data_IF_759713001610
#
_entry.id   IF_759713001610
#
_cell.length_a   1.000
_cell.length_b   1.000
_cell.length_c   1.000
_cell.angle_alpha   90.00
_cell.angle_beta   90.00
_cell.angle_gamma   90.00
#
_symmetry.space_group_name_H-M   'P 1'
#
loop_
_entity.id
_entity.type
_entity.pdbx_description
1 polymer ?
#
# COMPACT_ATOMS: atom_id res chain seq x y z
N UNK A 1 -4.54 -5.86 -35.03
CA UNK A 1 -4.78 -5.99 -33.46
C UNK A 1 -3.19 -6.56 -33.47
N UNK A 2 -2.34 -5.68 -32.74
CA UNK A 2 -0.80 -6.15 -32.26
C UNK A 2 -0.98 -7.92 -31.15
N UNK A 3 -0.32 -8.61 -31.50
CA UNK A 3 0.23 -9.53 -30.41
C UNK A 3 0.13 -9.36 -29.26
N UNK A 4 -0.83 -10.15 -27.99
CA UNK A 4 -0.59 -9.78 -27.00
C UNK A 4 1.23 -9.83 -26.56
N UNK A 5 1.27 -8.85 -25.32
CA UNK A 5 2.52 -9.25 -24.66
C UNK A 5 2.29 -10.39 -23.96
N UNK A 6 3.84 -10.85 -23.49
CA UNK A 6 3.41 -11.90 -22.27
C UNK A 6 4.28 -10.92 -21.16
N UNK A 7 3.71 -10.88 -20.66
CA UNK A 7 3.80 -10.20 -19.43
C UNK A 7 4.27 -11.07 -17.58
N UNK A 8 5.55 -10.69 -17.49
CA UNK A 8 5.35 -11.65 -15.84
C UNK A 8 5.86 -10.43 -14.72
N UNK A 9 5.04 -10.68 -14.15
CA UNK A 9 5.20 -10.12 -12.46
C UNK A 9 5.50 -10.56 -11.52
N UNK A 10 6.73 -10.04 -10.72
CA UNK A 10 7.44 -10.62 -9.69
C UNK A 10 7.07 -10.35 -8.37
N UNK A 11 5.86 -10.85 -7.87
CA UNK A 11 5.52 -10.73 -6.45
C UNK A 11 3.74 -10.78 -6.50
N UNK A 12 2.90 -11.40 -5.88
CA UNK A 12 1.63 -11.45 -5.81
C UNK A 12 0.79 -10.16 -4.38
N UNK A 13 1.83 -9.39 -4.15
CA UNK A 13 1.14 -8.43 -3.52
C UNK A 13 0.38 -7.25 -4.57
N UNK A 14 -0.03 -6.68 -3.72
CA UNK A 14 -1.16 -5.72 -3.95
C UNK A 14 -0.80 -5.49 -5.01
N UNK A 15 0.27 -4.13 -5.28
CA UNK A 15 0.77 -3.62 -6.71
C UNK A 15 0.75 -4.75 -7.74
N UNK A 16 0.82 -5.93 -7.48
CA UNK A 16 1.28 -6.90 -8.55
C UNK A 16 0.00 -7.74 -9.14
N UNK A 17 -0.89 -7.73 -7.93
CA UNK A 17 -2.48 -8.45 -8.31
C UNK A 17 -3.24 -7.04 -9.05
N UNK A 18 -3.07 -5.91 -8.74
CA UNK A 18 -4.01 -4.81 -9.39
C UNK A 18 -3.24 -4.72 -10.79
N UNK A 19 -1.70 -4.38 -11.06
CA UNK A 19 -1.30 -4.25 -12.06
C UNK A 19 -1.60 -5.75 -13.02
N UNK A 20 -1.80 -6.24 -12.51
CA UNK A 20 -1.87 -8.05 -13.55
C UNK A 20 -3.25 -7.66 -13.61
N UNK A 21 -4.89 -7.72 -12.81
CA UNK A 21 -6.14 -7.14 -12.96
C UNK A 21 -5.78 -5.73 -14.56
N UNK A 22 -5.03 -5.16 -14.53
CA UNK A 22 -5.18 -4.16 -15.84
C UNK A 22 -4.95 -4.53 -16.82
N UNK A 23 -3.70 -5.56 -16.48
CA UNK A 23 -2.52 -5.94 -17.63
C UNK A 23 -3.54 -7.07 -18.27
N UNK A 24 -4.31 -7.76 -18.23
CA UNK A 24 -4.90 -8.88 -18.48
C UNK A 24 -6.17 -9.14 -19.64
N UNK A 25 -6.53 -7.67 -19.50
CA UNK A 25 -7.30 -7.61 -20.52
C UNK A 25 -7.13 -7.67 -22.30
N UNK A 26 -5.72 -7.08 -21.98
CA UNK A 26 -4.85 -7.01 -23.26
C UNK A 26 -3.99 -7.73 -23.61
N UNK A 27 -3.38 -8.37 -22.74
CA UNK A 27 -1.94 -9.03 -22.74
C UNK A 27 -1.64 -10.90 -21.90
N UNK A 28 -1.02 -11.79 -21.91
CA UNK A 28 -0.42 -12.67 -21.46
C UNK A 28 -0.18 -12.66 -19.82
N UNK A 29 -0.67 -12.67 -18.59
CA UNK A 29 0.11 -11.89 -17.39
C UNK A 29 0.15 -13.05 -16.64
N UNK A 30 1.47 -13.28 -16.30
CA UNK A 30 2.19 -14.36 -15.33
C UNK A 30 2.55 -13.83 -13.60
N UNK A 31 2.28 -14.26 -13.19
CA UNK A 31 2.64 -13.79 -11.70
C UNK A 31 3.53 -14.47 -10.97
N UNK A 32 4.59 -14.21 -10.69
CA UNK A 32 5.66 -15.34 -10.06
C UNK A 32 5.41 -15.03 -7.92
N UNK A 33 5.42 -16.13 -8.01
CA UNK A 33 5.02 -15.48 -6.13
C UNK A 33 5.70 -16.62 -5.45
N UNK A 34 6.83 -15.80 -4.42
CA UNK A 34 7.82 -17.39 -3.73
C UNK A 34 7.04 -18.00 -2.92
N UNK A 35 6.16 -17.49 -2.08
CA UNK A 35 5.11 -18.19 -0.98
C UNK A 35 4.56 -19.27 -1.79
N UNK A 36 3.93 -20.02 -0.77
CA UNK A 36 3.33 -21.46 -1.05
C UNK A 36 2.04 -21.21 -1.39
N UNK A 37 1.69 -20.08 -0.72
CA UNK A 37 -0.17 -19.94 -0.85
C UNK A 37 -0.35 -18.41 -0.63
N UNK A 38 -1.49 -18.06 -1.03
CA UNK A 38 -1.91 -16.81 -0.57
C UNK A 38 -2.64 -16.89 0.93
N UNK A 39 -1.38 -16.64 1.84
CA UNK A 39 -1.73 -16.25 3.51
C UNK A 39 -1.18 -15.07 3.68
N UNK A 40 -1.82 -13.99 2.97
CA UNK A 40 -1.56 -12.64 3.06
C UNK A 40 -1.86 -12.40 4.64
N UNK A 41 -0.67 -11.70 5.94
CA UNK A 41 -0.89 -11.93 7.21
C UNK A 41 -0.60 -10.69 7.20
N UNK A 42 -1.59 -9.73 8.15
CA UNK A 42 -1.82 -8.40 8.01
C UNK A 42 -3.33 -7.99 9.22
N UNK A 43 -2.68 -6.80 9.50
CA UNK A 43 -2.89 -5.83 10.37
C UNK A 43 -4.07 -5.25 9.22
N UNK A 44 -5.50 -4.32 9.52
CA UNK A 44 -5.74 -3.17 8.63
C UNK A 44 -5.37 -2.31 8.03
N UNK A 45 -5.28 -1.56 6.72
CA UNK A 45 -5.34 -0.92 5.72
C UNK A 45 -6.64 0.11 5.47
N UNK A 46 -5.73 1.56 5.14
CA UNK A 46 -6.44 2.16 4.95
C UNK A 46 -6.51 2.38 3.20
N UNK A 47 -7.33 3.01 2.38
CA UNK A 47 -7.87 3.04 1.22
C UNK A 47 -8.49 4.70 0.76
N UNK A 48 -7.53 5.83 0.57
CA UNK A 48 -8.05 6.69 0.38
C UNK A 48 -8.50 6.89 -1.11
N UNK A 49 -9.25 8.15 -1.30
CA UNK A 49 -9.95 8.54 -2.61
C UNK A 49 -9.13 7.97 -3.75
N UNK A 50 -7.59 8.68 -3.94
CA UNK A 50 -6.93 8.33 -4.73
C UNK A 50 -6.79 6.93 -5.45
N UNK A 51 -6.23 5.87 -4.13
CA UNK A 51 -6.28 4.57 -4.85
C UNK A 51 -7.82 4.27 -4.61
N UNK A 52 -8.89 4.55 -3.91
CA UNK A 52 -10.39 3.75 -4.23
C UNK A 52 -11.03 4.09 -5.64
N UNK A 53 -11.64 5.22 -6.35
CA UNK A 53 -11.47 5.97 -7.57
C UNK A 53 -11.00 4.54 -8.49
N UNK A 54 -9.47 4.54 -8.30
CA UNK A 54 -9.21 3.67 -9.13
C UNK A 54 -9.53 2.10 -9.25
N UNK A 55 -8.94 1.73 -7.88
CA UNK A 55 -9.56 -0.03 -7.59
C UNK A 55 -11.01 -0.11 -7.59
N UNK A 56 -12.00 0.81 -7.86
CA UNK A 56 -13.58 1.04 -7.96
C UNK A 56 -13.55 0.67 -9.88
N UNK A 57 -13.23 1.90 -10.27
CA UNK A 57 -12.59 1.83 -12.16
C UNK A 57 -12.25 -0.34 -12.40
N UNK A 58 -11.86 -0.21 -11.51
CA UNK A 58 -11.23 -1.79 -11.91
C UNK A 58 -12.41 -2.80 -11.61
N UNK A 59 -13.29 -2.58 -10.88
CA UNK A 59 -14.30 -3.49 -10.38
C UNK A 59 -14.19 -4.17 -9.16
N UNK A 60 -13.36 -3.05 -8.13
CA UNK A 60 -13.18 -3.42 -6.42
C UNK A 60 -14.82 -3.46 -6.22
N UNK A 61 -15.38 -4.48 -5.14
CA UNK A 61 -16.24 -4.50 -4.52
C UNK A 61 -16.21 -4.23 -2.94
N UNK A 62 -16.01 -2.87 -2.25
CA UNK A 62 -15.72 -2.84 -0.83
C UNK A 62 -16.82 -3.46 0.04
N UNK A 63 -17.52 -4.01 -0.57
CA UNK A 63 -18.76 -5.44 0.28
C UNK A 63 -17.88 -6.22 0.37
N UNK A 64 -17.17 -6.90 -0.73
CA UNK A 64 -16.43 -7.84 -0.74
C UNK A 64 -14.88 -8.02 0.35
N UNK A 65 -14.48 -6.63 0.90
CA UNK A 65 -13.45 -6.58 1.31
C UNK A 65 -13.89 -6.17 2.52
N UNK A 66 -15.15 -6.31 2.70
CA UNK A 66 -15.35 -5.85 4.26
C UNK A 66 -15.38 -4.15 4.64
N UNK A 67 -15.03 -4.11 3.59
CA UNK A 67 -15.05 -2.07 3.56
C UNK A 67 -15.59 -1.26 4.47
N UNK A 68 -15.05 -0.43 5.29
CA UNK A 68 -16.30 0.75 6.08
C UNK A 68 -15.72 2.27 5.50
N UNK A 69 -16.50 2.81 5.26
CA UNK A 69 -16.28 4.65 4.70
C UNK A 69 -16.06 5.17 6.18
N UNK A 70 -14.99 6.03 5.99
CA UNK A 70 -14.27 6.39 6.89
C UNK A 70 -14.96 7.99 7.05
N UNK A 71 -15.72 8.41 8.02
CA UNK A 71 -16.37 9.78 7.80
C UNK A 71 -15.12 10.71 9.01
N UNK A 72 -14.44 10.56 9.40
CA UNK A 72 -13.25 11.58 9.97
C UNK A 72 -12.30 11.00 11.27
N UNK A 73 -11.53 11.74 11.71
CA UNK A 73 -10.45 11.39 12.60
C UNK A 73 -11.19 12.19 13.30
N UNK A 74 -10.59 11.42 14.91
CA UNK A 74 -10.27 12.09 15.84
C UNK A 74 -9.26 12.02 16.66
N UNK A 75 -8.43 13.16 17.46
CA UNK A 75 -6.97 13.36 18.14
C UNK A 75 -7.48 13.23 19.33
N UNK A 76 -6.74 12.10 20.16
CA UNK A 76 -6.78 12.27 21.47
C UNK A 76 -5.00 12.66 22.03
N UNK A 77 -5.25 13.49 23.32
CA UNK A 77 -3.57 13.48 24.04
C UNK A 77 -3.85 11.99 24.84
N UNK A 78 -2.32 11.62 25.29
CA UNK A 78 -2.03 10.44 26.06
C UNK A 78 -3.12 10.36 27.18
N UNK A 79 -3.91 11.48 27.72
CA UNK A 79 -4.68 11.16 28.70
C UNK A 79 -5.95 10.54 28.26
N UNK A 80 -6.32 10.74 27.12
CA UNK A 80 -7.78 10.61 26.49
C UNK A 80 -8.68 11.66 25.79
N UNK A 81 -7.92 13.02 26.10
CA UNK A 81 -8.98 14.37 26.21
C UNK A 81 -8.55 13.81 24.75
N UNK A 82 -9.96 14.92 24.19
CA UNK A 82 -10.11 15.26 22.64
C UNK A 82 -9.33 16.57 22.05
N UNK A 83 -8.16 16.38 21.64
CA UNK A 83 -7.44 17.89 21.20
C UNK A 83 -7.95 18.32 20.06
N UNK A 84 -8.43 16.89 18.54
CA UNK A 84 -9.12 17.79 17.61
C UNK A 84 -9.78 16.57 16.45
N UNK A 85 -10.65 17.25 15.99
CA UNK A 85 -11.74 16.21 15.32
C UNK A 85 -12.27 16.79 14.12
N UNK A 86 -11.50 16.15 12.95
CA UNK A 86 -11.97 16.51 11.79
C UNK A 86 -12.82 15.50 10.86
N UNK A 87 -13.82 16.11 10.19
CA UNK A 87 -15.10 15.62 9.09
C UNK A 87 -14.43 15.53 8.16
N UNK A 88 -14.59 14.38 7.37
CA UNK A 88 -13.82 14.27 6.04
C UNK A 88 -14.82 14.81 4.62
N UNK A 89 -15.92 15.24 5.19
CA UNK A 89 -17.03 15.53 4.25
C UNK A 89 -17.37 14.23 2.94
N UNK A 90 -17.76 15.11 2.40
CA UNK A 90 -18.08 14.41 0.52
C UNK A 90 -16.70 14.14 -0.29
N UNK A 91 -15.81 13.08 0.07
CA UNK A 91 -14.91 12.93 -0.47
C UNK A 91 -14.99 12.47 -1.63
N UNK A 92 -16.01 11.44 -1.81
CA UNK A 92 -16.60 11.23 -3.32
C UNK A 92 -16.69 12.27 -4.45
N UNK A 93 -17.59 13.55 -3.89
CA UNK A 93 -17.35 14.22 -4.58
C UNK A 93 -16.22 15.41 -4.72
N UNK A 94 -15.78 15.25 -4.13
CA UNK A 94 -14.46 15.98 -4.36
C UNK A 94 -13.48 15.50 -4.38
N UNK A 95 -13.08 14.34 -4.69
CA UNK A 95 -12.02 13.59 -5.39
C UNK A 95 -12.13 12.53 -5.77
N UNK A 96 -13.30 12.36 -6.00
CA UNK A 96 -14.03 10.61 -7.41
C UNK A 96 -13.53 9.67 -6.48
N UNK A 97 -13.48 9.48 -4.98
CA UNK A 97 -13.69 8.40 -4.35
C UNK A 97 -13.96 8.81 -2.42
N UNK A 98 -14.27 7.53 -2.10
CA UNK A 98 -14.36 7.24 -0.76
C UNK A 98 -13.07 7.00 0.39
N UNK A 99 -13.27 7.48 1.50
CA UNK A 99 -12.09 7.04 2.11
C UNK A 99 -12.12 5.56 2.73
N UNK A 100 -11.68 4.54 2.80
CA UNK A 100 -11.89 2.64 3.38
C UNK A 100 -10.70 2.62 3.97
N UNK A 101 -11.51 2.40 4.94
CA UNK A 101 -11.06 0.97 6.19
C UNK A 101 -11.32 -0.67 6.06
N UNK A 102 -10.56 -1.13 6.01
CA UNK A 102 -10.30 -2.50 5.38
C UNK A 102 -9.20 -3.51 6.02
N UNK A 103 -9.33 -4.63 6.40
CA UNK A 103 -8.54 -5.38 6.72
C UNK A 103 -7.29 -6.04 5.20
N UNK A 104 -6.10 -6.13 5.30
CA UNK A 104 -5.21 -6.33 4.03
C UNK A 104 -5.45 -7.21 3.61
N UNK A 105 -5.76 -8.57 4.30
CA UNK A 105 -5.67 -9.89 3.43
C UNK A 105 -7.14 -10.00 2.39
N UNK A 106 -8.24 -9.37 3.28
CA UNK A 106 -9.54 -9.29 2.51
C UNK A 106 -9.78 -8.38 1.45
N UNK A 107 -8.59 -7.32 1.80
CA UNK A 107 -8.16 -6.65 0.35
C UNK A 107 -6.95 -7.11 -0.75
N UNK A 108 -6.69 -8.10 -0.19
CA UNK A 108 -5.57 -8.82 -1.27
C UNK A 108 -6.68 -9.87 -1.88
N UNK A 109 -7.40 -10.77 -1.46
CA UNK A 109 -7.90 -11.67 -1.85
C UNK A 109 -9.42 -10.87 -2.80
N UNK A 110 -9.69 -9.92 -2.33
CA UNK A 110 -10.18 -9.00 -4.03
C UNK A 110 -8.97 -8.92 -4.47
N UNK A 111 -8.16 -8.14 -4.69
CA UNK A 111 -7.58 -8.22 -5.84
C UNK A 111 -6.88 -9.03 -6.37
N UNK A 112 -6.61 -10.57 -5.50
CA UNK A 112 -6.63 -11.91 -6.48
C UNK A 112 -7.54 -12.00 -7.34
N UNK A 113 -8.86 -11.75 -6.81
CA UNK A 113 -10.10 -12.18 -7.57
C UNK A 113 -10.58 -11.61 -8.64
N UNK A 114 -9.76 -10.33 -8.47
CA UNK A 114 -9.69 -9.52 -10.22
C UNK A 114 -8.84 -9.98 -11.06
N UNK A 115 -7.52 -9.95 -10.43
CA UNK A 115 -6.78 -10.81 -11.69
C UNK A 115 -6.78 -11.79 -11.94
N UNK A 116 -7.71 -12.71 -11.74
CA UNK A 116 -7.30 -14.82 -11.47
C UNK A 116 -8.82 -14.81 -11.85
N UNK A 117 -9.98 -14.43 -11.74
CA UNK A 117 -11.15 -14.98 -11.89
C UNK A 117 -11.84 -14.75 -13.35
N UNK A 118 -12.31 -15.79 -14.35
CA UNK A 118 -13.00 -15.64 -15.63
C UNK A 118 -13.72 -14.35 -16.01
N UNK A 119 -12.91 -13.97 -17.12
CA UNK A 119 -13.35 -12.52 -17.30
C UNK A 119 -14.76 -12.25 -17.68
N UNK A 120 -15.85 -13.24 -18.26
CA UNK A 120 -16.89 -13.65 -17.86
C UNK A 120 -17.58 -13.05 -16.68
N UNK A 121 -16.89 -13.32 -15.13
CA UNK A 121 -17.39 -13.41 -14.04
C UNK A 121 -17.05 -11.87 -13.68
N UNK A 122 -16.29 -11.11 -14.29
CA UNK A 122 -15.65 -9.62 -14.19
C UNK A 122 -16.59 -8.74 -15.19
N UNK A 123 -16.85 -9.13 -16.32
CA UNK A 123 -17.46 -8.11 -17.29
C UNK A 123 -16.51 -7.64 -18.20
N UNK A 124 -15.16 -8.09 -18.28
CA UNK A 124 -13.70 -7.57 -19.13
C UNK A 124 -13.70 -8.42 -20.06
N UNK A 125 -11.92 -8.32 -20.64
CA UNK A 125 -11.79 -8.87 -21.67
C UNK A 125 -10.61 -9.85 -21.48
N UNK A 126 -10.00 -10.15 -22.05
CA UNK A 126 -8.64 -10.89 -22.15
C UNK A 126 -9.09 -12.02 -21.28
N UNK A 127 -8.14 -12.72 -20.59
CA UNK A 127 -7.55 -13.92 -19.82
C UNK A 127 -7.65 -13.76 -18.43
N UNK A 128 -7.45 -14.71 -17.59
CA UNK A 128 -6.95 -14.51 -15.85
C UNK A 128 -6.05 -14.55 -16.15
N UNK A 129 -5.45 -14.05 -14.97
CA UNK A 129 -3.50 -13.73 -15.16
C UNK A 129 -3.24 -15.52 -14.47
N UNK A 130 -2.68 -15.69 -15.05
CA UNK A 130 -1.90 -17.04 -14.04
C UNK A 130 -0.96 -17.18 -12.90
N UNK A 131 -0.96 -16.89 -11.71
CA UNK A 131 -0.51 -17.19 -10.71
C UNK A 131 0.52 -18.79 -10.36
N UNK A 132 1.99 -18.48 -10.05
CA UNK A 132 2.54 -19.52 -10.37
C UNK A 132 3.56 -19.66 -7.99
N UNK A 133 2.83 -20.17 -7.45
CA UNK A 133 3.06 -20.26 -6.10
C UNK A 133 4.71 -20.83 -6.41
N UNK A 134 5.31 -20.73 -5.06
CA UNK A 134 6.77 -21.15 -4.29
C UNK A 134 7.77 -20.79 -6.45
N UNK A 135 7.75 -19.88 -6.61
CA UNK A 135 8.25 -19.14 -7.71
C UNK A 135 9.19 -18.21 -6.97
N UNK A 136 10.42 -18.70 -6.45
CA UNK A 136 11.87 -17.43 -6.01
C UNK A 136 12.44 -17.19 -7.03
N UNK A 137 12.08 -16.09 -7.66
CA UNK A 137 13.08 -15.03 -8.40
C UNK A 137 14.20 -14.66 -7.80
N UNK A 138 15.48 -15.61 -8.79
CA UNK A 138 16.75 -15.35 -8.38
C UNK A 138 17.73 -14.22 -9.13
N UNK A 139 17.19 -14.05 -10.98
CA UNK A 139 17.70 -13.05 -11.08
C UNK A 139 16.79 -12.74 -12.63
N UNK A 140 17.47 -11.60 -12.78
CA UNK A 140 16.48 -10.61 -13.72
C UNK A 140 17.10 -10.06 -14.54
N UNK A 141 17.57 -10.54 -15.88
CA UNK A 141 18.07 -9.66 -16.89
C UNK A 141 17.07 -8.66 -17.65
N UNK A 142 17.18 -7.10 -16.91
CA UNK A 142 16.38 -6.00 -17.25
C UNK A 142 16.33 -5.67 -18.70
N UNK A 143 17.44 -5.81 -19.56
CA UNK A 143 17.51 -5.27 -21.08
C UNK A 143 16.39 -6.47 -21.79
N UNK A 144 16.56 -7.85 -21.77
CA UNK A 144 15.93 -8.90 -22.69
C UNK A 144 14.70 -9.06 -22.07
N UNK A 145 13.97 -9.06 -20.52
CA UNK A 145 13.03 -9.50 -20.07
C UNK A 145 13.04 -11.17 -19.59
N UNK A 146 14.74 -11.39 -19.24
CA UNK A 146 14.41 -12.79 -19.11
C UNK A 146 14.25 -12.64 -17.40
N UNK A 147 13.62 -13.88 -16.76
CA UNK A 147 13.81 -13.86 -15.60
C UNK A 147 13.76 -15.41 -15.18
N UNK A 148 14.51 -15.89 -13.91
CA UNK A 148 15.62 -16.71 -13.80
C UNK A 148 14.89 -17.05 -12.80
N UNK A 149 14.21 -18.68 -12.50
CA UNK A 149 13.54 -18.70 -11.09
C UNK A 149 14.79 -19.55 -10.06
N UNK A 150 14.51 -20.11 -8.70
CA UNK A 150 15.89 -20.93 -8.00
C UNK A 150 15.88 -21.98 -8.51
N UNK A 151 15.02 -23.13 -8.53
CA UNK A 151 14.44 -24.02 -9.31
C UNK A 151 15.01 -24.34 -10.67
N UNK A 152 15.47 -23.20 -11.67
CA UNK A 152 15.83 -22.86 -12.64
C UNK A 152 15.25 -23.20 -13.56
N UNK A 153 13.80 -23.09 -13.80
CA UNK A 153 12.88 -22.54 -14.59
C UNK A 153 13.39 -20.85 -15.53
N UNK A 154 13.06 -20.57 -16.35
CA UNK A 154 13.13 -19.05 -16.86
C UNK A 154 11.70 -18.59 -17.76
N UNK A 155 11.84 -17.59 -18.14
CA UNK A 155 10.55 -16.91 -18.57
C UNK A 155 10.91 -15.86 -19.18
N UNK A 156 10.56 -15.83 -20.99
CA UNK A 156 11.34 -14.76 -21.47
C UNK A 156 9.54 -13.79 -21.46
N UNK A 157 10.36 -12.56 -21.24
CA UNK A 157 8.87 -11.68 -21.02
C UNK A 157 9.29 -10.81 -22.04
N UNK A 158 8.20 -9.65 -22.67
CA UNK A 158 8.20 -8.55 -23.14
C UNK A 158 8.12 -7.41 -21.99
N UNK A 159 7.68 -7.60 -21.01
CA UNK A 159 7.40 -6.77 -20.22
C UNK A 159 7.81 -7.18 -18.53
N UNK A 160 8.72 -6.63 -17.63
CA UNK A 160 8.74 -7.28 -16.38
C UNK A 160 8.67 -6.17 -15.39
N UNK A 161 7.45 -6.48 -14.36
CA UNK A 161 7.39 -5.71 -13.35
C UNK A 161 7.67 -6.67 -12.25
N UNK A 162 8.62 -5.68 -11.23
CA UNK A 162 9.08 -6.04 -10.30
C UNK A 162 8.17 -5.48 -8.82
N UNK A 163 7.16 -6.31 -8.54
CA UNK A 163 6.49 -6.22 -7.27
C UNK A 163 6.73 -6.57 -6.11
N UNK A 164 8.29 -7.39 -6.06
CA UNK A 164 8.79 -8.25 -4.84
C UNK A 164 9.47 -7.11 -3.73
N UNK A 165 8.86 -5.99 -3.51
CA UNK A 165 8.01 -5.65 -2.09
C UNK A 165 9.64 -5.02 -1.64
N UNK A 166 9.46 -4.92 -0.42
CA UNK A 166 10.59 -3.63 0.45
C UNK A 166 12.10 -4.32 0.23
N UNK A 167 12.49 -5.68 0.04
CA UNK A 167 13.64 -6.06 -0.01
C UNK A 167 13.95 -6.50 -1.74
N UNK A 168 13.47 -5.78 -2.26
CA UNK A 168 13.05 -6.35 -4.01
C UNK A 168 15.03 -6.23 -4.33
N UNK A 169 14.81 -7.25 -4.97
CA UNK A 169 16.01 -8.14 -6.14
C UNK A 169 15.63 -7.36 -7.47
N UNK A 170 14.73 -6.75 -8.04
CA UNK A 170 14.41 -5.68 -8.97
C UNK A 170 15.17 -4.47 -9.06
N UNK A 171 14.90 -3.83 -7.61
CA UNK A 171 15.22 -2.64 -7.51
C UNK A 171 16.93 -2.17 -7.88
N UNK A 172 17.44 -3.22 -7.68
CA UNK A 172 19.00 -3.31 -7.39
C UNK A 172 19.60 -3.28 -9.01
N UNK A 173 18.98 -4.15 -9.64
CA UNK A 173 18.89 -4.33 -11.33
C UNK A 173 18.61 -3.30 -11.94
N UNK A 174 17.28 -2.85 -11.84
CA UNK A 174 16.98 -1.52 -12.04
C UNK A 174 17.85 -0.28 -12.31
N UNK A 175 18.05 -0.09 -10.91
CA UNK A 175 18.64 1.32 -10.67
C UNK A 175 20.26 0.99 -10.71
N UNK A 176 20.87 -0.62 -10.73
CA UNK A 176 22.34 -0.38 -10.94
C UNK A 176 23.31 -0.13 -9.92
N UNK A 177 22.86 -0.05 -8.86
CA UNK A 177 23.55 0.88 -7.56
C UNK A 177 22.96 -0.49 -6.02
N UNK A 178 24.20 -1.18 -5.90
CA UNK A 178 23.96 -1.96 -4.34
C UNK A 178 23.89 -0.80 -3.15
N UNK A 179 23.87 0.26 -3.51
CA UNK A 179 22.99 1.31 -1.85
C UNK A 179 21.45 1.95 -1.73
N UNK A 180 21.06 0.97 -2.64
CA UNK A 180 19.47 0.53 -3.10
C UNK A 180 18.78 -0.31 -2.39
N UNK A 181 19.39 -1.21 -2.46
CA UNK A 181 19.12 -2.60 -1.91
C UNK A 181 18.13 -2.77 -1.01
N UNK A 182 18.34 -1.87 0.27
CA UNK A 182 17.40 -2.17 1.39
C UNK A 182 16.81 -0.53 1.31
N UNK A 183 15.66 -0.29 2.12
CA UNK A 183 15.31 0.54 2.60
C UNK A 183 16.04 1.27 3.70
N UNK A 184 16.14 1.92 4.35
CA UNK A 184 16.73 3.00 5.52
C UNK A 184 16.00 2.89 6.95
N UNK A 185 16.67 1.89 7.99
CA UNK A 185 15.25 2.59 9.22
C UNK A 185 14.82 3.91 9.56
N UNK A 186 13.73 4.25 9.77
CA UNK A 186 13.22 5.70 10.19
C UNK A 186 13.84 5.76 10.98
N UNK A 187 13.73 4.91 12.02
CA UNK A 187 13.92 5.35 13.12
C UNK A 187 12.75 5.12 14.50
N UNK A 188 11.63 4.88 13.76
CA UNK A 188 10.73 3.89 14.79
C UNK A 188 10.38 2.89 14.38
N UNK A 189 9.55 2.35 15.36
CA UNK A 189 9.02 1.20 15.03
C UNK A 189 7.33 0.94 15.45
N UNK A 190 6.79 -0.28 14.63
CA UNK A 190 5.29 -0.69 14.65
C UNK A 190 5.65 -1.54 15.51
N UNK A 191 4.38 -1.81 16.51
CA UNK A 191 3.44 -3.12 17.31
C UNK A 191 2.06 -2.98 16.49
N UNK A 192 1.63 -4.01 15.81
CA UNK A 192 0.57 -3.83 15.31
C UNK A 192 -0.34 -5.58 15.36
N UNK A 193 -1.60 -5.20 15.83
CA UNK A 193 -2.27 -6.42 15.99
C UNK A 193 -3.87 -6.27 15.70
N UNK A 194 -4.82 -7.16 15.76
CA UNK A 194 -6.20 -6.73 15.77
C UNK A 194 -6.81 -7.31 17.40
N UNK A 195 -8.09 -6.67 17.54
CA UNK A 195 -8.83 -6.98 18.34
C UNK A 195 -10.23 -7.66 17.61
N UNK A 196 -10.90 -9.29 18.27
CA UNK A 196 -12.76 -8.98 17.46
C UNK A 196 -13.41 -8.29 18.65
N UNK A 197 -14.00 -7.10 17.90
CA UNK A 197 -15.24 -6.75 18.55
C UNK A 197 -15.87 -6.88 20.20
N UNK A 198 -16.16 -8.33 19.83
CA UNK A 198 -16.60 -8.78 21.11
C UNK A 198 -15.89 -8.51 22.44
N UNK A 199 -14.39 -8.61 22.35
CA UNK A 199 -13.16 -8.67 22.97
C UNK A 199 -13.67 -7.48 23.56
N UNK A 200 -13.01 -6.30 22.59
CA UNK A 200 -13.67 -4.71 22.47
C UNK A 200 -14.94 -4.75 23.41
N UNK A 201 -15.78 -5.08 23.45
CA UNK A 201 -17.27 -4.51 23.84
C UNK A 201 -16.80 -5.10 24.95
N UNK A 202 -16.42 -6.09 25.46
CA UNK A 202 -16.39 -6.75 26.96
C UNK A 202 -15.62 -5.80 27.94
N UNK A 203 -14.70 -4.51 27.63
CA UNK A 203 -14.07 -3.88 27.86
C UNK A 203 -14.42 -2.57 28.08
N UNK A 204 -15.66 -2.15 26.80
CA UNK A 204 -15.66 -0.78 27.25
C UNK A 204 -17.13 -1.18 25.69
N UNK A 205 -18.13 -1.30 26.20
CA UNK A 205 -19.44 -1.41 25.39
C UNK A 205 -20.01 0.09 24.12
N UNK A 206 -19.28 1.31 25.03
CA UNK A 206 -19.01 2.18 24.15
C UNK A 206 -18.36 2.31 23.42
N UNK A 207 -17.06 1.99 23.27
CA UNK A 207 -15.73 2.09 22.12
C UNK A 207 -16.02 2.35 21.09
N UNK A 208 -15.50 3.58 20.72
CA UNK A 208 -15.79 4.67 19.51
C UNK A 208 -15.39 3.34 18.36
N UNK A 209 -14.39 2.71 18.56
CA UNK A 209 -14.22 1.58 17.10
C UNK A 209 -15.29 0.74 16.80
N UNK A 210 -16.42 -0.03 18.05
CA UNK A 210 -16.74 -0.34 17.98
C UNK A 210 -18.32 -0.10 17.57
N UNK A 211 -18.81 1.08 17.89
CA UNK A 211 -20.24 1.49 17.54
C UNK A 211 -20.55 1.64 16.63
N UNK A 212 -21.01 1.31 16.20
CA UNK A 212 -22.32 0.87 14.96
C UNK A 212 -23.16 1.82 13.98
N UNK A 213 -23.26 2.38 15.33
CA UNK A 213 -24.66 3.56 15.41
C UNK A 213 -23.93 4.41 14.67
N UNK A 214 -22.41 4.64 14.56
CA UNK A 214 -22.18 5.80 14.30
C UNK A 214 -20.39 5.23 13.17
N UNK A 215 -20.40 6.53 12.25
CA UNK A 215 -20.00 6.34 11.37
C UNK A 215 -18.56 5.70 11.03
N UNK A 216 -17.40 4.83 10.79
CA UNK A 216 -16.31 4.92 11.34
C UNK A 216 -15.43 5.98 11.14
N UNK A 217 -14.53 6.02 12.03
CA UNK A 217 -13.51 6.82 12.32
C UNK A 217 -11.90 6.32 12.75
N UNK A 218 -11.26 7.21 12.33
CA UNK A 218 -9.73 7.20 12.64
C UNK A 218 -9.64 7.64 13.91
N UNK A 219 -9.14 7.11 14.60
CA UNK A 219 -8.30 7.89 16.40
C UNK A 219 -7.28 7.14 16.33
N UNK A 220 -6.55 8.72 16.86
CA UNK A 220 -5.40 8.76 17.01
C UNK A 220 -4.88 9.65 18.42
N UNK A 221 -4.66 8.30 19.02
CA UNK A 221 -3.69 8.80 20.60
C UNK A 221 -2.22 9.01 20.22
N UNK A 222 -1.92 10.50 21.15
CA UNK A 222 -0.58 11.02 20.50
C UNK A 222 0.16 11.06 21.94
N UNK A 223 1.25 10.72 21.79
CA UNK A 223 2.61 11.17 22.85
C UNK A 223 3.53 11.33 22.40
N UNK A 224 4.86 11.70 22.99
CA UNK A 224 6.03 12.63 22.62
C UNK A 224 6.29 11.08 22.34
N UNK A 225 7.21 11.03 21.34
CA UNK A 225 7.44 9.52 20.19
C UNK A 225 7.08 8.73 20.51
N UNK A 226 5.35 8.71 20.21
CA UNK A 226 4.64 7.23 20.41
C UNK A 226 3.35 8.30 19.85
N UNK A 227 2.86 7.09 19.29
CA UNK A 227 1.12 7.06 19.15
C UNK A 227 0.82 6.05 18.85
N UNK A 228 -0.64 5.93 19.05
CA UNK A 228 -1.59 4.41 18.72
C UNK A 228 -2.99 4.88 17.59
N UNK A 229 -2.96 4.18 16.77
CA UNK A 229 -4.23 4.43 15.48
C UNK A 229 -4.95 3.28 15.70
N UNK A 230 -6.41 3.43 16.09
CA UNK A 230 -6.98 3.44 16.63
C UNK A 230 -8.47 3.24 15.36
N UNK A 231 -9.12 1.93 14.24
CA UNK A 231 -10.01 1.92 13.53
C UNK A 231 -10.64 1.23 13.65
N UNK A 232 -11.77 0.71 13.23
CA UNK A 232 -12.40 -0.91 12.85
C UNK A 232 -12.13 -1.40 11.12
N UNK A 233 -12.68 -2.38 11.04
CA UNK A 233 -12.56 -2.99 9.84
C UNK A 233 -13.28 -4.45 9.79
N UNK A 234 -13.25 -4.96 8.74
CA UNK A 234 -14.41 -6.42 8.42
C UNK A 234 -15.59 -5.59 9.01
N UNK A 235 -16.21 -4.97 8.65
CA UNK A 235 -17.49 -4.12 8.98
C UNK A 235 -17.78 -4.50 10.39
N UNK A 236 -16.56 -3.47 11.32
CA UNK A 236 -16.99 -3.19 12.52
C UNK A 236 -16.71 -4.47 13.19
N UNK A 237 -16.20 -5.49 12.63
CA UNK A 237 -16.24 -6.71 13.52
C UNK A 237 -14.53 -7.22 14.08
N UNK A 238 -13.74 -6.22 13.90
CA UNK A 238 -12.19 -6.62 14.40
C UNK A 238 -12.20 -4.80 14.37
N UNK A 239 -11.36 -4.51 15.32
CA UNK A 239 -10.76 -3.63 15.75
C UNK A 239 -9.10 -3.25 15.63
N UNK A 240 -8.52 -2.68 14.35
CA UNK A 240 -7.34 -2.65 14.02
C UNK A 240 -6.54 -1.44 15.15
N UNK A 241 -5.38 -1.71 15.88
CA UNK A 241 -4.41 -1.30 16.62
C UNK A 241 -2.79 -1.28 16.20
N UNK A 242 -2.58 0.30 15.80
CA UNK A 242 -1.62 0.16 15.10
C UNK A 242 -0.38 1.30 16.48
N UNK A 243 0.01 1.04 16.94
CA UNK A 243 1.04 1.46 17.75
C UNK A 243 2.57 1.95 17.29
N UNK A 244 3.25 3.00 16.88
CA UNK A 244 4.26 3.48 16.29
C UNK A 244 4.99 3.95 17.42
N UNK A 245 6.03 3.85 18.07
CA UNK A 245 6.90 4.28 18.98
C UNK A 245 8.24 4.80 18.47
N UNK A 246 9.10 5.78 18.91
CA UNK A 246 10.90 5.90 18.49
C UNK A 246 11.43 4.40 18.56
N UNK A 247 12.15 4.20 18.36
CA UNK A 247 13.38 2.91 18.52
C UNK A 247 14.01 3.30 19.96
N UNK A 248 13.82 4.49 20.45
CA UNK A 248 14.95 4.63 21.67
C UNK A 248 13.85 4.56 22.66
N UNK A 249 12.28 4.75 22.36
CA UNK A 249 11.74 3.72 23.40
C UNK A 249 11.43 3.04 23.68
N UNK A 250 11.48 2.09 22.30
CA UNK A 250 11.32 0.64 22.34
C UNK A 250 13.04 0.07 23.02
N UNK A 251 13.80 0.48 23.13
CA UNK A 251 15.48 0.04 23.76
C UNK A 251 16.02 -1.23 23.26
N UNK A 252 15.46 -1.49 22.18
CA UNK A 252 16.24 -2.69 21.66
C UNK A 252 15.95 -3.11 20.01
N UNK A 253 17.13 -3.26 19.63
CA UNK A 253 17.28 -3.28 17.70
C UNK A 253 15.47 -4.31 17.57
N UNK A 254 14.82 -3.85 16.41
CA UNK A 254 14.36 -4.34 15.82
C UNK A 254 14.68 -4.28 14.24
N UNK A 255 13.83 -5.42 13.32
CA UNK A 255 13.67 -5.58 12.24
C UNK A 255 12.94 -5.55 11.34
N UNK A 256 13.12 -5.82 9.96
CA UNK A 256 11.78 -5.28 8.92
C UNK A 256 11.37 -6.77 8.80
N UNK A 257 11.23 -7.94 10.44
CA UNK A 257 10.70 -9.27 9.48
C UNK A 257 9.16 -9.40 9.63
N UNK A 258 8.36 -9.32 8.87
CA UNK A 258 6.63 -9.55 9.34
C UNK A 258 6.70 -10.65 10.59
N UNK A 259 7.47 -11.55 10.58
CA UNK A 259 7.07 -12.84 12.03
C UNK A 259 7.83 -12.17 13.00
N UNK A 260 8.23 -10.96 13.29
CA UNK A 260 9.14 -10.34 14.53
C UNK A 260 7.81 -10.31 15.30
N UNK A 261 7.56 -11.12 16.60
CA UNK A 261 6.97 -10.85 17.56
C UNK A 261 7.16 -9.56 18.68
N UNK A 262 6.46 -8.93 18.81
CA UNK A 262 6.42 -7.58 19.65
C UNK A 262 5.78 -8.38 21.26
N UNK A 263 5.79 -8.22 22.53
CA UNK A 263 5.62 -8.45 23.75
C UNK A 263 4.59 -7.69 24.41
N UNK A 264 3.48 -8.17 24.76
CA UNK A 264 2.38 -6.58 25.47
C UNK A 264 2.93 -6.46 26.47
N UNK A 265 4.07 -6.92 27.52
CA UNK A 265 4.92 -6.41 28.50
C UNK A 265 5.57 -5.12 27.75
N UNK A 266 5.98 -5.19 26.75
CA UNK A 266 7.12 -4.29 26.19
C UNK A 266 5.42 -3.05 25.37
N UNK A 267 4.93 -3.49 24.89
CA UNK A 267 3.61 -2.32 24.47
C UNK A 267 2.75 -1.94 25.47
N UNK A 268 2.90 -2.09 26.70
CA UNK A 268 2.10 -1.82 28.21
C UNK A 268 3.39 -0.61 28.92
N UNK A 269 4.48 -1.05 28.67
CA UNK A 269 5.50 -0.22 29.59
C UNK A 269 5.78 1.12 28.18
N UNK A 270 6.25 0.71 27.13
CA UNK A 270 6.08 1.89 26.40
C UNK A 270 5.11 3.21 26.67
N UNK A 271 3.60 2.30 26.63
CA UNK A 271 2.83 3.68 26.58
C UNK A 271 2.28 3.73 27.56
N UNK A 272 3.01 3.25 28.99
CA UNK A 272 2.45 3.28 30.37
C UNK A 272 1.87 5.33 30.51
N UNK A 273 1.07 5.47 31.37
CA UNK A 273 0.44 6.91 31.35
C UNK A 273 -0.53 6.96 30.33
N UNK A 274 -0.72 6.35 29.21
CA UNK A 274 -1.83 6.56 28.51
C UNK A 274 -3.27 6.03 29.02
N UNK A 275 -4.06 6.89 28.17
CA UNK A 275 -5.93 6.23 28.49
C UNK A 275 -6.33 4.94 29.07
N UNK A 276 -6.41 4.82 29.94
CA UNK A 276 -6.93 3.52 30.72
C UNK A 276 -7.64 2.91 29.45
N UNK A 277 -8.35 3.08 29.01
CA UNK A 277 -9.51 2.44 27.81
C UNK A 277 -8.35 1.96 26.90
N UNK A 278 -7.50 2.81 26.45
CA UNK A 278 -6.47 2.71 25.22
C UNK A 278 -5.73 1.56 25.87
N UNK A 279 -5.14 1.82 27.06
CA UNK A 279 -4.01 0.51 27.83
C UNK A 279 -5.53 -0.77 28.26
N UNK A 280 -6.40 -0.99 28.12
CA UNK A 280 -7.58 -1.96 28.37
C UNK A 280 -7.37 -3.13 27.00
N UNK A 281 -7.45 -2.17 25.50
CA UNK A 281 -7.40 -2.76 24.45
C UNK A 281 -5.59 -3.28 24.35
N UNK A 282 -4.87 -3.10 24.58
CA UNK A 282 -3.33 -3.22 24.81
C UNK A 282 -3.15 -4.78 25.82
N UNK A 283 -4.20 -4.69 27.17
CA UNK A 283 -4.03 -6.24 27.56
C UNK A 283 -4.78 -7.46 26.97
N UNK A 284 -5.72 -6.87 26.23
CA UNK A 284 -6.41 -7.90 25.30
C UNK A 284 -5.54 -7.82 24.46
N UNK A 285 -4.11 -7.60 23.36
CA UNK A 285 -3.80 -7.40 22.90
C UNK A 285 -2.81 -9.18 22.40
N UNK A 286 -3.22 -9.71 21.76
CA UNK A 286 -2.66 -11.45 21.04
C UNK A 286 -1.96 -11.32 19.33
N UNK A 287 -0.82 -12.20 19.57
CA UNK A 287 -0.14 -12.01 18.21
C UNK A 287 0.07 -10.68 17.56
N UNK A 288 1.09 -9.76 18.83
CA UNK A 288 1.49 -8.70 18.44
C UNK A 288 2.69 -9.12 17.42
N UNK A 289 2.68 -8.30 16.48
CA UNK A 289 3.53 -7.79 15.20
C UNK A 289 4.57 -6.91 15.93
N UNK A 290 6.10 -6.89 15.65
CA UNK A 290 7.06 -5.84 15.71
C UNK A 290 7.40 -5.68 15.00
N UNK A 291 7.72 -4.58 13.99
CA UNK A 291 8.72 -4.53 12.97
C UNK A 291 9.48 -2.80 12.95
N UNK A 292 10.46 -2.93 12.26
CA UNK A 292 11.05 -1.44 12.19
C UNK A 292 10.42 -1.08 10.71
N UNK A 293 10.47 0.43 11.22
CA UNK A 293 9.94 1.06 9.86
C UNK A 293 10.69 1.86 9.03
N UNK A 294 10.95 1.03 7.82
CA UNK A 294 11.76 1.64 7.11
C UNK A 294 11.51 2.94 5.74
N UNK A 295 12.20 3.38 4.98
CA UNK A 295 11.92 4.51 4.05
C UNK A 295 12.52 4.35 2.97
N UNK A 296 12.61 4.44 2.17
CA UNK A 296 13.20 4.34 0.84
C UNK A 296 13.38 5.90 0.30
N UNK A 297 14.88 6.17 0.13
CA UNK A 297 15.24 7.38 -0.55
C UNK A 297 14.55 7.31 -2.21
N UNK A 298 14.03 8.58 -2.49
CA UNK A 298 13.56 8.46 -3.96
C UNK A 298 14.71 7.65 -4.92
N UNK A 299 14.12 7.23 -5.63
CA UNK A 299 15.18 6.40 -6.62
C UNK A 299 15.34 7.48 -8.32
N UNK A 300 16.51 6.98 -8.62
CA UNK A 300 16.83 7.90 -9.27
C UNK A 300 16.06 7.29 -11.01
N UNK A 301 15.25 6.43 -11.20
CA UNK A 301 14.57 5.60 -12.15
C UNK A 301 13.55 4.29 -11.36
N UNK A 302 12.60 3.98 -12.04
CA UNK A 302 12.01 3.46 -11.71
C UNK A 302 11.75 2.00 -12.67
N UNK A 303 12.73 2.44 -14.14
CA UNK A 303 12.69 1.51 -14.78
C UNK A 303 13.88 0.76 -15.69
N UNK A 304 14.11 -0.09 -16.25
CA UNK A 304 15.41 -0.18 -17.21
C UNK A 304 14.72 -0.98 -18.52
N UNK A 305 15.24 -0.66 -19.66
CA UNK A 305 15.38 -2.01 -20.52
C UNK A 305 13.56 -2.01 -21.10
N UNK A 306 13.01 -3.31 -20.44
CA UNK A 306 11.89 -3.32 -20.49
C UNK A 306 10.96 -4.05 -18.67
N UNK A 307 12.11 -3.70 -18.31
CA UNK A 307 11.79 -3.98 -16.80
C UNK A 307 11.06 -2.34 -16.19
N UNK A 308 10.05 -2.76 -14.99
CA UNK A 308 9.97 -1.25 -14.19
C UNK A 308 9.81 -2.08 -12.69
N UNK A 309 9.77 -1.46 -11.87
CA UNK A 309 9.58 -1.91 -10.53
C UNK A 309 8.50 -0.41 -10.12
N UNK A 310 7.79 -1.39 -9.37
CA UNK A 310 6.55 -0.61 -8.51
C UNK A 310 6.01 -1.36 -7.07
N UNK A 311 5.05 -0.36 -6.40
CA UNK A 311 5.08 -0.93 -4.84
C UNK A 311 5.92 -0.33 -4.35
N UNK A 312 6.35 -1.12 -2.86
CA UNK A 312 7.40 -1.06 -1.88
C UNK A 312 9.02 -1.10 -2.85
N UNK A 313 8.89 -2.24 -3.71
CA UNK A 313 9.85 -2.42 -4.75
C UNK A 313 10.66 -0.66 -5.25
N UNK A 314 9.30 0.26 -5.48
CA UNK A 314 10.30 1.68 -6.19
C UNK A 314 9.69 2.51 -4.63
N UNK A 315 9.05 2.19 -4.06
CA UNK A 315 8.60 3.44 -3.50
C UNK A 315 8.39 3.16 -1.94
N UNK A 316 8.98 2.39 -1.13
CA UNK A 316 8.89 1.93 0.67
C UNK A 316 8.59 3.33 0.81
N UNK A 317 7.86 3.16 2.07
CA UNK A 317 7.60 4.42 2.72
C UNK A 317 7.04 4.30 4.02
N UNK A 318 7.25 5.36 4.87
CA UNK A 318 6.27 5.42 6.75
C UNK A 318 5.42 5.23 6.41
N UNK A 319 4.34 4.74 7.37
CA UNK A 319 2.99 4.41 7.19
C UNK A 319 1.99 6.34 7.53
N UNK A 320 2.99 7.39 8.41
CA UNK A 320 2.40 8.20 8.32
C UNK A 320 1.25 9.25 7.80
N UNK A 321 1.21 8.86 6.41
CA UNK A 321 -0.14 9.29 5.40
C UNK A 321 -1.14 8.19 4.95
N UNK A 322 -0.51 7.27 5.33
CA UNK A 322 -1.30 5.68 4.93
C UNK A 322 -1.15 5.83 3.27
N UNK A 323 -0.27 6.21 2.76
CA UNK A 323 0.28 6.07 1.20
C UNK A 323 0.79 4.94 0.24
N UNK A 324 1.27 4.05 0.91
CA UNK A 324 2.22 3.18 0.43
C UNK A 324 1.05 2.13 -0.45
N UNK A 325 -0.17 1.70 0.51
CA UNK A 325 -1.13 0.75 -0.56
C UNK A 325 -1.87 1.63 -1.90
N UNK A 326 -1.76 3.01 -1.63
CA UNK A 326 -2.63 3.82 -2.31
C UNK A 326 -1.69 4.20 -3.65
N UNK A 327 -0.11 4.54 -3.40
CA UNK A 327 0.62 4.72 -4.27
C UNK A 327 0.78 2.91 -5.56
N UNK A 328 0.89 2.39 -4.51
CA UNK A 328 0.75 0.74 -5.50
C UNK A 328 -0.33 0.59 -6.19
N UNK A 329 -1.54 1.28 -5.79
CA UNK A 329 -2.57 0.92 -7.14
C UNK A 329 -2.49 2.66 -7.83
N UNK A 330 -1.85 3.41 -7.50
CA UNK A 330 -1.74 4.30 -8.27
C UNK A 330 -0.82 3.63 -9.80
N UNK A 331 0.16 2.60 -9.32
CA UNK A 331 1.18 2.22 -10.09
C UNK A 331 0.47 1.55 -11.21
N UNK A 332 -0.67 0.75 -10.58
CA UNK A 332 -1.23 -0.48 -11.66
C UNK A 332 -2.41 0.08 -12.10
N UNK A 333 -2.45 1.40 -11.72
CA UNK A 333 -3.39 2.58 -12.99
C UNK A 333 -2.43 2.85 -14.23
N UNK A 334 -1.12 3.11 -13.56
CA UNK A 334 -0.16 3.48 -14.65
C UNK A 334 0.47 2.35 -15.71
N UNK A 335 -0.01 1.38 -15.95
CA UNK A 335 0.04 0.64 -16.77
C UNK A 335 -0.88 0.46 -18.08
N UNK A 336 -2.57 1.67 -17.67
CA UNK A 336 -3.11 2.16 -18.59
C UNK A 336 -2.51 2.38 -19.80
N UNK A 337 -1.56 3.09 -19.90
CA UNK A 337 -0.37 3.57 -20.99
C UNK A 337 -0.45 2.16 -21.78
N UNK A 338 -0.39 0.95 -21.21
CA UNK A 338 -0.29 -0.23 -22.53
C UNK A 338 -1.75 -0.51 -22.76
N UNK A 339 -2.91 -0.07 -22.31
CA UNK A 339 -4.11 -0.54 -22.96
C UNK A 339 -4.23 0.59 -24.30
N UNK A 340 -3.20 1.17 -25.33
CA UNK A 340 -3.23 1.66 -26.51
C UNK A 340 -2.98 0.93 -27.54
N UNK A 341 -3.43 1.23 -29.05
CA UNK A 341 -3.45 0.22 -30.13
C UNK A 341 -1.95 0.31 -30.56
N UNK A 342 -1.19 -1.01 -31.18
CA UNK A 342 -0.69 -1.68 -31.85
C UNK A 342 0.62 -1.42 -30.83
N UNK A 343 0.57 -1.48 -29.41
CA UNK A 343 1.78 -2.07 -28.43
C UNK A 343 2.15 -3.39 -28.84
N UNK A 344 3.71 -3.45 -28.76
CA UNK A 344 4.65 -4.30 -29.20
C UNK A 344 5.93 -4.37 -28.60
N UNK A 345 6.01 -5.37 -28.71
CA UNK A 345 7.94 -5.83 -27.97
C UNK A 345 8.79 -4.41 -27.94
N UNK A 346 8.65 -4.06 -29.56
CA UNK A 346 9.94 -2.81 -29.18
C UNK A 346 9.32 -1.23 -28.83
N UNK A 347 7.91 -1.58 -28.52
CA UNK A 347 7.22 -0.12 -27.51
C UNK A 347 7.26 0.25 -26.34
N UNK A 348 7.69 -1.19 -25.34
CA UNK A 348 7.81 -1.12 -24.31
C UNK A 348 8.51 -0.25 -23.51
N UNK A 349 9.92 0.17 -23.80
CA UNK A 349 10.77 1.08 -23.20
C UNK A 349 10.21 2.31 -23.11
N UNK A 350 9.75 2.45 -24.42
CA UNK A 350 9.27 4.08 -24.39
C UNK A 350 8.26 4.56 -23.96
N UNK A 351 7.06 3.41 -23.43
CA UNK A 351 6.03 3.06 -22.71
C UNK A 351 6.50 3.66 -20.96
N UNK A 352 7.50 2.87 -20.82
CA UNK A 352 8.08 2.67 -19.55
C UNK A 352 8.57 3.97 -19.37
N UNK A 353 9.11 4.99 -20.19
CA UNK A 353 9.95 6.21 -20.15
C UNK A 353 8.77 7.54 -19.32
N UNK A 354 7.48 7.06 -20.21
CA UNK A 354 6.27 7.66 -19.69
C UNK A 354 5.83 7.54 -18.65
N UNK A 355 6.04 6.26 -18.26
CA UNK A 355 5.42 5.32 -16.90
C UNK A 355 6.04 5.97 -16.06
N UNK A 356 7.46 6.13 -15.97
CA UNK A 356 8.25 6.66 -14.79
C UNK A 356 8.39 7.99 -14.73
N UNK A 357 8.31 8.78 -15.83
CA UNK A 357 8.26 10.41 -15.57
C UNK A 357 6.83 10.99 -15.08
N UNK A 358 5.40 10.17 -15.15
CA UNK A 358 4.66 10.26 -14.12
C UNK A 358 5.16 9.74 -12.26
N UNK A 359 4.94 8.23 -12.56
CA UNK A 359 5.29 7.91 -11.07
C UNK A 359 6.28 8.31 -10.48
N UNK A 360 7.37 8.05 -10.87
CA UNK A 360 8.31 8.26 -9.93
C UNK A 360 8.35 9.71 -9.37
N UNK A 361 7.89 10.92 -9.97
CA UNK A 361 7.62 12.40 -9.60
C UNK A 361 6.53 12.09 -8.39
N UNK A 362 5.49 11.92 -8.65
CA UNK A 362 4.47 11.75 -7.76
C UNK A 362 5.00 11.16 -6.69
N UNK A 363 5.32 9.50 -6.49
CA UNK A 363 5.68 8.84 -5.37
C UNK A 363 6.80 9.36 -4.68
N UNK A 364 7.55 9.91 -5.23
CA UNK A 364 8.67 10.59 -4.92
C UNK A 364 8.26 11.50 -3.95
N UNK A 365 7.34 13.08 -4.30
CA UNK A 365 6.70 14.02 -3.47
C UNK A 365 6.17 13.08 -2.60
N UNK A 366 5.19 12.33 -2.42
CA UNK A 366 3.98 11.37 -1.47
C UNK A 366 5.30 10.98 -0.31
N UNK A 367 6.38 10.28 -1.05
CA UNK A 367 7.50 9.63 0.12
C UNK A 367 8.34 11.16 1.17
N UNK A 368 8.41 12.10 0.26
CA UNK A 368 9.02 13.31 0.94
C UNK A 368 8.21 13.91 1.68
N UNK A 369 6.88 13.97 1.76
CA UNK A 369 5.46 14.44 2.62
C UNK A 369 5.33 13.77 3.45
N UNK A 370 5.52 12.84 3.41
CA UNK A 370 5.70 11.19 4.58
C UNK A 370 6.61 11.35 5.17
N UNK A 371 7.61 12.02 5.13
CA UNK A 371 9.06 12.32 5.86
C UNK A 371 8.78 13.37 6.70
N UNK A 372 8.34 14.38 6.05
CA UNK A 372 8.09 16.02 6.71
C UNK A 372 7.42 15.67 7.80
N UNK A 373 6.04 14.49 7.15
CA UNK A 373 4.89 14.64 8.58
C UNK A 373 5.62 13.67 10.01
N UNK A 374 7.13 12.60 9.71
CA UNK A 374 7.17 11.75 10.74
C UNK A 374 8.11 13.12 11.88
N UNK A 375 7.58 12.51 13.81
CA UNK A 375 7.64 13.73 14.67
C UNK A 375 7.28 15.20 14.17
N UNK A 376 6.64 15.74 13.43
CA UNK A 376 6.41 17.22 13.03
C UNK A 376 4.85 17.13 12.17
N UNK A 377 4.04 17.29 13.20
CA UNK A 377 2.28 17.73 12.78
C UNK A 377 2.30 19.10 12.96
N UNK A 378 2.38 19.69 11.55
CA UNK A 378 2.08 21.02 11.04
C UNK A 378 0.77 20.82 10.51
N UNK A 379 -0.16 20.78 11.13
CA UNK A 379 -1.70 20.62 10.46
C UNK A 379 -2.06 21.39 9.23
N UNK A 380 -1.27 22.73 8.87
CA UNK A 380 -1.53 23.42 7.50
C UNK A 380 -0.87 22.53 6.61
N UNK A 381 0.18 22.05 6.59
CA UNK A 381 1.01 21.08 5.50
C UNK A 381 0.12 19.72 5.70
N UNK A 382 -0.32 18.98 6.56
CA UNK A 382 -0.75 18.34 6.58
C UNK A 382 -2.07 18.33 5.71
N UNK A 383 -3.02 19.51 5.58
CA UNK A 383 -4.10 19.32 4.89
C UNK A 383 -3.50 19.48 3.41
N UNK A 384 -2.64 20.06 3.15
CA UNK A 384 -1.76 20.77 1.40
C UNK A 384 -1.17 19.09 0.88
N UNK A 385 -0.87 18.32 1.63
CA UNK A 385 -0.45 16.86 1.19
C UNK A 385 -1.63 15.65 1.24
N UNK A 386 -2.59 15.79 1.96
CA UNK A 386 -3.84 15.89 2.14
C UNK A 386 -4.48 16.21 0.72
N UNK A 387 -4.66 17.12 0.49
CA UNK A 387 -4.77 17.47 -1.23
C UNK A 387 -4.24 17.34 -2.18
N UNK A 388 -2.96 17.16 -1.45
CA UNK A 388 -1.47 16.68 -3.20
C UNK A 388 -2.20 14.97 -3.00
N UNK A 389 -2.28 14.44 -2.46
CA UNK A 389 -2.41 12.64 -2.17
C UNK A 389 -3.77 11.97 -2.77
N UNK A 390 -4.72 12.84 -2.68
CA UNK A 390 -5.73 12.83 -3.27
C UNK A 390 -6.32 13.71 -4.26
N UNK A 391 -6.02 14.60 -5.13
CA UNK A 391 -6.07 15.19 -6.35
C UNK A 391 -5.15 14.30 -7.01
N UNK A 392 -5.29 12.75 -7.98
CA UNK A 392 -4.42 12.71 -8.73
C UNK A 392 -5.60 12.13 -9.46
N UNK A 393 -5.52 12.79 -11.26
CA UNK A 393 -6.19 12.77 -12.08
C UNK A 393 -6.10 11.15 -12.80
N UNK A 394 -5.12 10.70 -12.93
CA UNK A 394 -4.89 9.21 -13.48
C UNK A 394 -3.55 9.71 -13.91
N UNK A 395 -2.90 8.60 -14.81
CA UNK A 395 -1.53 8.59 -15.38
C UNK A 395 -1.89 8.92 -16.80
N UNK A 396 -2.54 8.96 -17.61
CA UNK A 396 -2.66 10.11 -18.60
C UNK A 396 -2.87 11.48 -18.57
N UNK A 397 -3.85 11.75 -17.52
CA UNK A 397 -3.92 13.13 -17.29
C UNK A 397 -2.73 14.14 -17.10
N UNK A 398 -1.94 13.22 -15.94
CA UNK A 398 -0.76 13.51 -15.69
C UNK A 398 0.21 13.87 -17.15
N UNK A 399 0.45 12.61 -17.60
CA UNK A 399 1.26 12.55 -18.62
C UNK A 399 1.03 14.23 -19.70
N UNK A 400 -0.15 14.44 -19.91
CA UNK A 400 -0.78 15.37 -21.06
C UNK A 400 -0.52 16.26 -20.60
N UNK A 401 -0.14 16.51 -18.72
CA UNK A 401 -0.50 17.87 -18.39
C UNK A 401 1.56 18.72 -18.57
N UNK A 402 2.10 17.25 -18.12
CA UNK A 402 3.61 17.51 -18.31
C UNK A 402 4.51 17.47 -20.19
N UNK A 403 3.51 17.10 -20.52
CA UNK A 403 3.85 17.34 -22.08
C UNK A 403 3.45 18.84 -22.76
N UNK A 404 2.21 19.46 -21.63
CA UNK A 404 2.08 20.70 -22.10
C UNK A 404 3.02 21.68 -21.40
N UNK A 405 4.15 21.16 -20.20
CA UNK A 405 4.73 21.79 -19.30
C UNK A 405 3.94 22.75 -18.34
N UNK A 406 3.14 21.74 -18.40
CA UNK A 406 2.60 22.01 -16.97
C UNK A 406 2.59 21.42 -16.06
N UNK A 407 2.41 21.78 -14.51
CA UNK A 407 1.91 21.03 -13.03
C UNK A 407 1.31 19.95 -13.54
N UNK A 408 2.04 18.70 -13.17
CA UNK A 408 1.43 17.47 -12.54
C UNK A 408 -0.17 17.61 -12.12
N UNK A 409 0.37 18.06 -10.76
CA UNK A 409 -0.82 17.74 -9.56
C UNK A 409 -1.20 19.58 -9.36
N UNK A 410 -2.62 20.12 -10.18
CA UNK A 410 -2.51 21.59 -9.76
C UNK A 410 -3.93 21.37 -8.43
N UNK A 411 -3.20 21.88 -7.35
CA UNK A 411 -4.33 22.16 -5.88
C UNK A 411 -4.59 23.26 -5.78
#
# INVERSE_FOLDING_TARGET
MSAPLNVTIIGAGLAGLLSARVLREDHNVTVLEKWSGGNELGAAINMGPNGTKIAKALGFKPENAGSLSASGGIHYNEKGDVTFTSEFGDLASKFGGEWYFQHRADLWDEFHRLATAPSNDLGVSGQPATVLWGCEVVDVDVESGLVSLADGRKFESDLVIGADGIKSLVRVKVVGDEAFRTARPSGSSAFRFTLPRDNVANIDPEFRAIDRSKPASLQIYEGVGRQAVVYPCRNFDLVNVGCIASDDLIGRETTESWSATGTREDLLKIYDGFDPKLLSLFKQAKDIRLWQLRDQDPLPTYIKGRTVIIGDAAHAMTPHQGQGGNQAIEDAEGFFLFKEQHINRASVPSILQDFDRVRRQRASTIQMHTRDQHGRKDPSKMWKYTQYNFTYPGVRECLNRLNAGEEMIAI
#
